data_IF_141611977808
#
_entry.id   IF_141611977808
#
_cell.length_a   1.000
_cell.length_b   1.000
_cell.length_c   1.000
_cell.angle_alpha   90.00
_cell.angle_beta   90.00
_cell.angle_gamma   90.00
#
_symmetry.space_group_name_H-M   'P 1'
#
loop_
_entity.id
_entity.type
_entity.pdbx_description
1 polymer ?
#
# COMPACT_ATOMS: atom_id res chain seq x y z
N UNK A 1 -2.00 4.25 15.54
CA UNK A 1 -3.12 5.49 15.15
C UNK A 1 -3.19 5.22 13.31
N UNK A 2 -4.32 4.74 12.95
CA UNK A 2 -4.71 4.21 11.75
C UNK A 2 -4.15 6.23 11.22
N UNK A 3 -3.95 6.80 10.31
CA UNK A 3 -3.56 7.82 9.43
C UNK A 3 -5.18 7.66 8.67
N UNK A 4 -5.92 9.11 8.75
CA UNK A 4 -6.62 9.76 7.50
C UNK A 4 -6.27 8.95 6.60
N UNK A 5 -4.69 9.42 5.89
CA UNK A 5 -4.49 8.83 4.61
C UNK A 5 -4.82 7.31 4.35
N UNK A 6 -4.58 6.56 5.41
CA UNK A 6 -4.88 5.18 5.57
C UNK A 6 -6.56 4.68 5.05
N UNK A 7 -6.84 5.37 5.95
CA UNK A 7 -8.92 5.20 6.01
C UNK A 7 -8.89 5.67 4.64
N UNK A 8 -8.54 6.74 3.79
CA UNK A 8 -8.90 6.95 2.53
C UNK A 8 -8.66 5.71 1.93
N UNK A 9 -7.71 4.98 1.53
CA UNK A 9 -6.37 4.68 0.36
C UNK A 9 -7.24 3.09 0.98
N UNK A 10 -7.55 2.91 1.96
CA UNK A 10 -8.55 1.35 2.49
C UNK A 10 -9.85 1.56 1.66
N UNK A 11 -10.53 2.84 2.03
CA UNK A 11 -12.22 3.20 1.07
C UNK A 11 -11.85 3.21 -0.42
N UNK A 12 -10.89 3.67 -1.20
CA UNK A 12 -11.01 3.56 -2.21
C UNK A 12 -10.52 2.55 -2.69
N UNK A 13 -9.84 1.27 -2.08
CA UNK A 13 -9.48 0.01 -2.23
C UNK A 13 -11.03 -0.69 -2.24
N UNK A 14 -11.41 -0.96 -1.49
CA UNK A 14 -12.55 -1.18 -1.31
C UNK A 14 -13.43 -1.01 -2.75
N UNK A 15 -13.73 0.44 -2.80
CA UNK A 15 -14.67 0.66 -3.59
C UNK A 15 -14.37 0.23 -5.36
N UNK A 16 -13.19 0.36 -5.32
CA UNK A 16 -12.53 -0.28 -7.02
C UNK A 16 -12.95 -1.65 -6.93
N UNK A 17 -12.78 -2.49 -5.90
CA UNK A 17 -12.82 -3.84 -5.64
C UNK A 17 -14.26 -3.97 -6.01
N UNK A 18 -14.68 -3.87 -4.98
CA UNK A 18 -16.62 -3.94 -5.36
C UNK A 18 -17.00 -3.46 -6.86
N UNK A 19 -16.80 -1.97 -7.68
CA UNK A 19 -16.71 -2.27 -8.63
C UNK A 19 -16.80 -3.01 -9.89
N UNK A 20 -15.63 -3.85 -9.54
CA UNK A 20 -15.21 -4.92 -10.45
C UNK A 20 -15.24 -6.33 -10.32
N UNK A 21 -16.03 -6.45 -9.27
CA UNK A 21 -16.44 -7.85 -8.67
C UNK A 21 -17.88 -7.70 -9.23
N UNK A 22 -18.98 -6.88 -9.17
CA UNK A 22 -20.19 -6.07 -9.34
C UNK A 22 -20.39 -6.41 -10.71
N UNK A 23 -19.97 -5.52 -11.63
CA UNK A 23 -19.72 -5.24 -13.22
C UNK A 23 -18.96 -5.80 -13.79
N UNK A 24 -17.51 -6.92 -13.60
CA UNK A 24 -16.98 -7.66 -14.52
C UNK A 24 -17.72 -8.74 -14.91
N UNK A 25 -18.12 -9.30 -16.51
CA UNK A 25 -18.52 -10.06 -16.73
C UNK A 25 -17.67 -11.44 -16.11
N UNK A 26 -18.14 -12.90 -16.35
CA UNK A 26 -17.67 -13.99 -15.82
C UNK A 26 -16.80 -14.45 -16.85
N UNK A 27 -16.84 -13.93 -17.81
CA UNK A 27 -16.31 -14.62 -19.27
C UNK A 27 -14.77 -13.75 -19.59
N UNK A 28 -14.17 -12.78 -18.66
CA UNK A 28 -13.06 -12.11 -19.07
C UNK A 28 -12.58 -11.59 -17.55
N UNK A 29 -11.45 -11.53 -17.47
CA UNK A 29 -10.79 -10.90 -15.84
C UNK A 29 -11.04 -9.73 -15.78
N UNK A 30 -10.45 -8.97 -14.48
CA UNK A 30 -10.60 -7.51 -14.26
C UNK A 30 -9.57 -7.06 -15.10
N UNK A 31 -8.38 -7.06 -15.52
CA UNK A 31 -7.40 -6.80 -16.01
C UNK A 31 -7.86 -6.74 -17.22
N UNK A 32 -8.59 -7.37 -18.19
CA UNK A 32 -9.21 -7.09 -19.70
C UNK A 32 -10.34 -6.17 -19.64
N UNK A 33 -11.66 -6.58 -18.44
CA UNK A 33 -12.53 -5.50 -18.67
C UNK A 33 -12.42 -4.17 -17.90
N UNK A 34 -11.67 -3.48 -17.19
CA UNK A 34 -11.68 -2.07 -16.93
C UNK A 34 -9.77 -2.66 -16.41
N UNK A 35 -8.75 -2.12 -17.24
CA UNK A 35 -7.20 -2.49 -17.36
C UNK A 35 -7.21 -0.75 -16.43
N UNK A 36 -7.47 0.25 -16.43
CA UNK A 36 -7.35 1.50 -15.88
C UNK A 36 -7.93 1.71 -13.92
N UNK A 37 -9.41 1.01 -13.92
CA UNK A 37 -9.87 1.12 -12.76
C UNK A 37 -9.07 -0.57 -11.90
N UNK A 38 -8.20 -1.36 -12.94
CA UNK A 38 -7.58 -2.54 -12.33
C UNK A 38 -6.21 -2.07 -11.83
N UNK A 39 -5.58 -1.42 -12.69
CA UNK A 39 -4.14 -0.51 -12.49
C UNK A 39 -4.12 0.39 -11.54
N UNK A 40 -5.26 1.46 -10.97
CA UNK A 40 -5.28 2.49 -9.85
C UNK A 40 -5.97 1.50 -9.00
N UNK A 41 -6.45 0.51 -8.63
CA UNK A 41 -6.75 -0.57 -7.57
C UNK A 41 -5.18 -1.12 -7.16
N UNK A 42 -4.29 -1.72 -7.94
CA UNK A 42 -3.10 -2.37 -7.73
C UNK A 42 -2.30 -1.59 -7.48
N UNK A 43 -1.71 0.04 -7.72
CA UNK A 43 -1.26 1.24 -7.67
C UNK A 43 -1.27 1.58 -6.19
N UNK A 44 -2.77 1.69 -5.75
CA UNK A 44 -3.22 1.81 -4.22
C UNK A 44 -3.14 0.77 -3.35
N UNK A 45 -3.13 -0.24 -3.80
CA UNK A 45 -2.59 -1.61 -2.73
C UNK A 45 -1.25 -1.31 -2.14
N UNK A 46 -0.28 -0.98 -3.38
CA UNK A 46 1.30 -1.26 -3.20
C UNK A 46 1.14 -0.04 -2.12
N UNK A 47 0.80 1.39 -2.40
CA UNK A 47 0.73 2.31 -1.24
C UNK A 47 0.19 2.04 -0.14
N UNK A 48 -0.63 1.41 0.19
CA UNK A 48 -1.08 0.74 1.53
C UNK A 48 -0.05 -0.22 2.00
N UNK A 49 0.47 -1.30 1.17
CA UNK A 49 1.47 -2.07 1.47
C UNK A 49 2.97 -0.94 1.92
N UNK A 50 3.52 -0.57 1.17
CA UNK A 50 4.61 0.40 1.67
C UNK A 50 3.89 1.39 3.08
N UNK A 51 2.72 1.58 3.31
CA UNK A 51 2.92 2.64 4.45
C UNK A 51 3.13 1.65 5.32
N UNK A 52 2.40 0.13 5.55
CA UNK A 52 2.46 -0.72 6.11
C UNK A 52 4.16 -0.62 6.78
N UNK A 53 4.90 -1.74 5.72
CA UNK A 53 6.24 -1.84 5.67
C UNK A 53 7.13 -0.83 6.03
N UNK A 54 6.89 0.50 5.65
CA UNK A 54 7.40 1.61 6.64
C UNK A 54 7.36 1.50 7.98
N UNK A 55 6.24 1.07 8.37
CA UNK A 55 6.00 1.18 9.75
C UNK A 55 6.98 0.32 10.72
N UNK A 56 6.96 -0.67 9.82
CA UNK A 56 8.41 -1.87 10.45
C UNK A 56 9.55 -1.37 10.30
N UNK A 57 9.84 -0.10 9.49
CA UNK A 57 11.80 0.02 9.50
C UNK A 57 12.21 1.17 10.60
N UNK A 58 11.18 1.77 10.97
CA UNK A 58 11.52 2.29 12.00
C UNK A 58 11.69 2.36 13.46
N UNK A 59 11.50 1.11 13.45
CA UNK A 59 11.97 -0.28 14.64
C UNK A 59 13.37 -0.21 15.15
N UNK A 60 14.12 0.23 14.13
CA UNK A 60 15.53 0.11 13.79
C UNK A 60 16.27 1.33 14.53
N UNK A 61 16.14 2.04 15.11
CA UNK A 61 17.36 2.98 15.43
C UNK A 61 18.20 2.28 16.12
N UNK A 62 19.74 1.87 15.89
CA UNK A 62 20.65 1.09 16.13
C UNK A 62 21.06 2.66 17.50
N UNK A 63 21.01 2.38 18.87
CA UNK A 63 21.29 3.82 19.61
C UNK A 63 23.17 4.26 18.90
N UNK A 64 22.90 5.46 18.44
CA UNK A 64 24.33 5.33 18.05
C UNK A 64 25.83 5.78 19.57
N UNK A 65 25.73 5.17 20.00
CA UNK A 65 26.93 4.56 21.04
C UNK A 65 28.36 4.20 20.55
N UNK A 66 28.63 3.95 19.09
CA UNK A 66 29.85 3.63 18.19
C UNK A 66 30.76 4.50 17.76
N UNK A 67 30.26 6.03 17.53
CA UNK A 67 31.07 6.50 16.43
C UNK A 67 32.16 7.29 17.62
N UNK A 68 32.68 6.98 18.61
CA UNK A 68 33.51 7.53 19.52
C UNK A 68 34.91 7.01 19.88
N UNK A 69 35.70 5.75 18.62
CA UNK A 69 36.54 5.30 18.91
C UNK A 69 37.70 4.81 17.63
N UNK A 70 37.42 5.32 16.85
CA UNK A 70 37.85 5.63 15.59
C UNK A 70 39.21 7.02 15.30
N UNK A 71 38.90 7.89 16.01
CA UNK A 71 39.46 8.91 15.99
C UNK A 71 40.64 9.81 17.18
N UNK A 72 40.94 8.88 17.81
CA UNK A 72 41.89 8.88 18.94
C UNK A 72 43.19 8.04 18.78
#
# INVERSE_FOLDING_TARGET
MTDARYRLLDTMQDLMSNYLLDECPDNVTWEDFDPDIDGLRSTVLDVIDTHCQGAAFVAVCPSSEHLAQIAA
#
